data_IF_315232376771
#
_entry.id   IF_315232376771
#
_cell.length_a   1.000
_cell.length_b   1.000
_cell.length_c   1.000
_cell.angle_alpha   90.00
_cell.angle_beta   90.00
_cell.angle_gamma   90.00
#
_symmetry.space_group_name_H-M   'P 1'
#
loop_
_entity.id
_entity.type
_entity.pdbx_description
1 polymer ?
#
# COMPACT_ATOMS: atom_id res chain seq x y z
N UNK A 1 12.97 18.32 -2.32
CA UNK A 1 13.50 19.29 -3.42
C UNK A 1 14.74 20.29 -3.08
N UNK A 2 14.86 19.98 -1.84
CA UNK A 2 16.53 20.99 -1.30
C UNK A 2 17.11 20.40 -1.49
N UNK A 3 17.19 19.64 -1.16
CA UNK A 3 18.66 18.19 -1.56
C UNK A 3 19.94 18.44 -2.72
N UNK A 4 18.63 19.04 -4.17
CA UNK A 4 19.88 19.16 -5.16
C UNK A 4 19.21 20.39 -5.62
N UNK A 5 20.43 21.70 -4.81
CA UNK A 5 20.30 22.87 -5.74
C UNK A 5 21.70 22.45 -6.54
N UNK A 6 21.77 22.90 -7.23
CA UNK A 6 22.80 23.64 -8.11
C UNK A 6 24.14 24.18 -8.06
N UNK A 7 23.56 24.42 -6.06
CA UNK A 7 24.94 25.04 -5.45
C UNK A 7 25.89 23.97 -4.98
N UNK A 8 27.33 24.24 -5.16
CA UNK A 8 28.26 23.60 -4.80
C UNK A 8 28.28 23.05 -3.39
N UNK A 9 27.51 24.10 -2.59
CA UNK A 9 28.27 23.94 -1.22
C UNK A 9 26.96 22.34 -0.65
N UNK A 10 25.58 22.82 -1.05
CA UNK A 10 24.53 21.66 -1.07
C UNK A 10 25.02 20.49 -1.73
N UNK A 11 25.62 20.31 -3.17
CA UNK A 11 26.48 18.95 -3.63
C UNK A 11 26.93 18.81 -2.50
N UNK A 12 28.45 19.14 -2.30
CA UNK A 12 29.42 18.57 -1.25
C UNK A 12 28.59 17.77 0.11
N UNK A 13 27.65 18.65 0.56
CA UNK A 13 26.92 18.23 1.53
C UNK A 13 26.27 16.87 1.58
N UNK A 14 25.41 16.80 0.61
CA UNK A 14 24.63 15.93 0.00
C UNK A 14 25.85 14.63 0.01
N UNK A 15 26.80 15.01 -0.95
CA UNK A 15 28.54 13.58 -0.83
C UNK A 15 28.62 13.39 0.42
N UNK A 16 28.97 14.12 1.26
CA UNK A 16 29.71 14.08 2.56
C UNK A 16 28.52 12.89 3.79
N UNK A 17 27.15 13.17 3.42
CA UNK A 17 26.06 12.48 3.96
C UNK A 17 25.70 11.32 3.22
N UNK A 18 26.35 10.66 2.32
CA UNK A 18 26.23 9.45 1.36
C UNK A 18 25.09 9.41 0.47
N UNK A 19 24.70 10.59 0.13
CA UNK A 19 23.69 10.88 -0.77
C UNK A 19 23.81 10.82 -2.11
N UNK A 20 23.45 9.61 -2.83
CA UNK A 20 23.67 9.52 -4.49
C UNK A 20 23.79 10.34 -5.21
N UNK A 21 24.45 10.58 -5.71
CA UNK A 21 24.65 11.36 -6.95
C UNK A 21 23.49 11.38 -7.73
N UNK A 22 22.69 12.67 -8.42
CA UNK A 22 21.48 12.64 -9.00
C UNK A 22 21.74 11.84 -10.81
N UNK A 23 22.79 11.92 -10.88
CA UNK A 23 22.42 11.15 -12.40
C UNK A 23 22.31 9.83 -11.95
N UNK A 24 22.53 9.13 -11.09
CA UNK A 24 22.44 7.58 -10.38
C UNK A 24 20.86 7.62 -10.02
N UNK A 25 20.28 8.49 -9.85
CA UNK A 25 19.00 8.22 -9.50
C UNK A 25 18.06 8.56 -10.65
N UNK A 26 16.97 7.06 -10.87
CA UNK A 26 16.72 6.62 -12.03
C UNK A 26 15.07 6.75 -11.55
N UNK A 27 14.62 6.74 -10.21
CA UNK A 27 13.41 6.97 -9.50
C UNK A 27 12.65 7.98 -8.70
N UNK A 28 12.05 8.65 -8.97
CA UNK A 28 11.07 9.83 -8.62
C UNK A 28 9.87 8.81 -7.50
N UNK A 29 9.47 9.16 -6.39
CA UNK A 29 8.49 9.01 -5.79
C UNK A 29 7.47 10.36 -5.19
N UNK A 30 6.51 10.46 -5.63
CA UNK A 30 5.37 11.91 -5.67
C UNK A 30 4.58 11.41 -4.29
N UNK A 31 5.20 11.98 -3.04
CA UNK A 31 4.42 12.04 -1.22
C UNK A 31 3.49 13.08 -1.03
N UNK A 32 2.77 12.85 -0.47
CA UNK A 32 1.48 13.21 0.41
C UNK A 32 0.61 12.19 -0.10
N UNK A 33 -0.61 13.02 0.09
CA UNK A 33 -1.62 12.43 0.50
C UNK A 33 -2.11 11.25 -0.52
N UNK A 34 -2.15 11.59 -1.80
CA UNK A 34 -2.82 11.34 -3.01
C UNK A 34 -2.81 11.98 -4.32
N UNK A 35 -1.22 11.95 -4.57
CA UNK A 35 -1.08 13.04 -5.78
C UNK A 35 -1.42 12.25 -7.38
N UNK A 36 -2.12 11.13 -7.13
CA UNK A 36 -2.45 10.32 -8.64
C UNK A 36 -3.72 10.96 -8.82
N UNK A 37 -4.75 11.63 -7.85
CA UNK A 37 -6.31 12.72 -8.15
C UNK A 37 -5.57 13.71 -8.92
N UNK A 38 -4.82 14.11 -9.28
CA UNK A 38 -4.18 15.43 -9.97
C UNK A 38 -5.36 15.04 -11.46
N UNK A 39 -5.65 16.66 -12.35
CA UNK A 39 -5.83 15.78 -13.60
C UNK A 39 -4.82 15.77 -14.48
N UNK A 40 -5.01 14.66 -15.47
CA UNK A 40 -3.97 14.21 -16.84
C UNK A 40 -2.99 15.36 -16.93
N UNK A 41 -3.27 16.58 -17.10
CA UNK A 41 -2.45 17.86 -17.81
C UNK A 41 -1.32 18.09 -16.73
N UNK A 42 -1.80 18.10 -15.20
CA UNK A 42 -1.04 18.02 -14.17
C UNK A 42 0.01 17.23 -13.83
N UNK A 43 -0.26 15.86 -13.84
CA UNK A 43 0.52 14.58 -14.45
C UNK A 43 1.40 15.19 -15.17
N UNK A 44 1.63 15.35 -16.44
CA UNK A 44 2.35 15.49 -17.20
C UNK A 44 3.11 16.94 -17.16
N UNK A 45 2.58 18.02 -16.51
CA UNK A 45 3.47 18.90 -16.25
C UNK A 45 4.92 18.60 -15.15
N UNK A 46 4.57 17.84 -14.09
CA UNK A 46 4.74 17.41 -12.87
C UNK A 46 6.01 16.77 -13.80
N UNK A 47 5.51 15.77 -14.39
CA UNK A 47 6.34 14.75 -15.08
C UNK A 47 7.62 15.43 -15.92
N UNK A 48 7.65 16.31 -16.65
CA UNK A 48 8.38 17.29 -17.62
C UNK A 48 9.00 18.33 -17.04
N UNK A 49 8.86 18.55 -15.83
CA UNK A 49 9.41 19.55 -14.59
C UNK A 49 10.49 18.69 -14.05
N UNK A 50 9.93 17.10 -13.65
CA UNK A 50 10.93 16.27 -13.05
C UNK A 50 12.38 15.65 -14.17
N UNK A 51 11.92 15.84 -15.29
CA UNK A 51 13.06 15.37 -16.37
C UNK A 51 14.16 16.48 -16.67
N UNK A 52 13.50 17.73 -16.51
CA UNK A 52 13.64 18.88 -16.89
C UNK A 52 14.88 19.49 -15.79
N UNK A 53 15.11 18.94 -14.47
CA UNK A 53 15.88 19.56 -13.56
C UNK A 53 16.27 18.00 -12.81
N UNK A 54 15.63 16.72 -13.22
CA UNK A 54 16.89 15.21 -12.94
C UNK A 54 16.35 14.80 -14.07
N UNK A 55 17.39 14.54 -15.27
CA UNK A 55 17.52 14.18 -16.38
C UNK A 55 17.12 12.44 -16.53
N UNK A 56 17.83 12.22 -15.45
CA UNK A 56 18.28 10.70 -15.00
C UNK A 56 17.20 10.11 -14.84
N UNK A 57 16.12 10.71 -14.31
CA UNK A 57 14.57 9.97 -13.99
C UNK A 57 14.43 9.46 -14.98
N UNK A 58 13.89 8.25 -14.72
CA UNK A 58 13.23 7.46 -16.12
C UNK A 58 11.59 6.68 -15.62
N UNK A 59 11.96 6.50 -14.26
CA UNK A 59 10.73 6.13 -13.67
C UNK A 59 9.70 7.16 -12.28
N UNK A 60 8.08 7.17 -11.95
CA UNK A 60 7.57 8.29 -11.45
C UNK A 60 6.23 7.08 -10.69
N UNK A 61 7.05 7.15 -9.49
CA UNK A 61 5.61 6.16 -8.48
C UNK A 61 5.00 7.34 -7.89
N UNK A 62 3.70 7.02 -7.12
CA UNK A 62 3.36 7.89 -6.18
C UNK A 62 1.93 6.99 -5.80
N UNK A 63 1.31 7.88 -4.85
CA UNK A 63 0.54 7.17 -4.35
C UNK A 63 -0.61 7.64 -4.59
N UNK A 64 -1.83 6.51 -4.83
CA UNK A 64 -3.42 6.22 -5.90
C UNK A 64 -4.55 5.93 -5.23
N UNK A 65 -5.58 5.63 -5.43
CA UNK A 65 -6.79 5.62 -5.13
C UNK A 65 -7.58 5.07 -6.46
N UNK A 66 -8.26 3.41 -6.11
CA UNK A 66 -8.98 2.83 -6.97
C UNK A 66 -9.82 4.20 -7.86
N UNK A 67 -10.34 5.09 -7.06
CA UNK A 67 -10.85 6.19 -7.34
C UNK A 67 -10.07 7.07 -8.37
N UNK A 68 -9.13 7.37 -8.22
CA UNK A 68 -8.38 8.53 -8.90
C UNK A 68 -8.12 7.77 -10.43
N UNK A 69 -7.82 6.28 -10.45
CA UNK A 69 -7.69 5.55 -11.86
C UNK A 69 -8.81 5.66 -12.94
N UNK A 70 -10.23 6.02 -12.26
CA UNK A 70 -11.45 6.19 -12.69
C UNK A 70 -11.75 7.28 -13.72
N UNK A 71 -10.96 8.58 -12.71
CA UNK A 71 -10.93 10.16 -13.16
C UNK A 71 -9.74 10.12 -14.83
N UNK A 72 -9.36 8.92 -15.17
CA UNK A 72 -8.26 8.80 -16.18
C UNK A 72 -9.14 8.08 -17.62
N UNK A 73 -8.73 8.93 -18.47
CA UNK A 73 -8.99 8.09 -19.74
C UNK A 73 -7.87 6.66 -19.41
N UNK A 74 -8.54 5.50 -20.62
CA UNK A 74 -7.14 4.60 -21.04
C UNK A 74 -6.35 5.38 -21.96
N UNK A 75 -6.59 6.44 -22.74
CA UNK A 75 -5.53 6.83 -23.61
C UNK A 75 -4.38 7.43 -22.40
N UNK A 76 -5.12 8.58 -21.59
CA UNK A 76 -4.86 9.31 -20.19
C UNK A 76 -3.88 8.75 -20.01
N UNK A 77 -4.16 7.03 -19.46
CA UNK A 77 -3.31 5.90 -18.76
C UNK A 77 -1.93 5.52 -19.55
N UNK A 78 -2.34 5.85 -20.87
CA UNK A 78 -1.08 5.19 -21.51
C UNK A 78 -0.19 6.28 -21.77
N UNK A 79 -0.86 7.45 -21.76
CA UNK A 79 0.22 8.34 -22.20
C UNK A 79 0.81 8.97 -20.58
N UNK A 80 0.41 8.37 -19.13
CA UNK A 80 1.39 8.59 -18.00
C UNK A 80 1.89 7.62 -17.93
N UNK A 81 2.11 6.60 -18.76
CA UNK A 81 3.06 5.55 -18.49
C UNK A 81 4.17 5.90 -19.82
N UNK A 82 3.54 6.35 -20.57
CA UNK A 82 4.75 6.97 -21.81
C UNK A 82 5.54 8.24 -20.74
N UNK A 83 5.17 8.83 -20.37
CA UNK A 83 5.42 9.88 -19.08
C UNK A 83 6.55 9.72 -18.14
N UNK A 84 6.24 8.41 -17.94
CA UNK A 84 7.00 7.43 -16.50
C UNK A 84 6.57 7.17 -15.77
N UNK A 85 5.25 7.55 -15.47
CA UNK A 85 4.46 7.02 -14.46
C UNK A 85 4.45 5.30 -14.10
N UNK A 86 5.38 5.04 -13.22
CA UNK A 86 4.79 3.66 -13.12
C UNK A 86 5.07 3.47 -11.61
N UNK A 87 4.63 2.33 -11.29
CA UNK A 87 4.74 1.76 -9.50
C UNK A 87 3.90 2.50 -9.08
N UNK A 88 2.46 2.87 -9.41
CA UNK A 88 1.86 2.97 -8.33
C UNK A 88 1.64 1.97 -7.03
N UNK A 89 1.29 3.10 -5.87
CA UNK A 89 1.21 2.35 -4.22
C UNK A 89 -0.54 2.98 -4.31
N UNK A 90 -0.89 1.77 -4.03
CA UNK A 90 -2.60 1.63 -4.02
C UNK A 90 -2.74 1.33 -2.79
N UNK A 91 -3.72 1.75 -1.91
CA UNK A 91 -4.75 1.48 -0.85
C UNK A 91 -5.59 0.91 -1.04
N UNK A 92 -5.68 -0.27 -1.58
CA UNK A 92 -7.29 -1.29 -1.68
C UNK A 92 -8.05 -1.03 -0.47
N UNK A 93 -7.35 -1.59 0.91
CA UNK A 93 -7.43 -1.54 1.94
C UNK A 93 -8.43 -2.81 2.26
N UNK A 94 -8.94 -3.29 1.56
CA UNK A 94 -9.49 -5.03 1.59
C UNK A 94 -10.66 -5.47 0.48
N UNK A 95 -11.12 -6.28 0.25
CA UNK A 95 -12.13 -6.81 -0.91
C UNK A 95 -13.36 -7.39 -0.20
N UNK A 96 -13.45 -7.11 1.13
CA UNK A 96 -15.16 -7.11 1.71
C UNK A 96 -15.73 -5.36 1.43
N UNK A 97 -16.52 -5.72 0.56
CA UNK A 97 -17.03 -4.80 0.21
C UNK A 97 -18.19 -4.52 1.28
N UNK A 98 -18.52 -5.07 2.29
CA UNK A 98 -19.19 -4.50 3.88
C UNK A 98 -18.46 -3.60 4.29
N UNK A 99 -17.31 -3.69 4.40
CA UNK A 99 -16.27 -3.35 4.89
C UNK A 99 -15.76 -1.99 3.83
N UNK A 100 -15.80 -1.98 3.08
CA UNK A 100 -15.43 -1.01 2.00
C UNK A 100 -16.64 -0.10 2.15
N UNK A 101 -17.87 0.03 2.08
CA UNK A 101 -19.02 0.49 2.15
C UNK A 101 -18.95 0.92 3.54
N UNK A 102 -18.58 0.27 4.92
CA UNK A 102 -18.46 0.85 6.08
C UNK A 102 -17.73 1.75 6.33
N UNK A 103 -16.60 1.71 5.75
CA UNK A 103 -15.68 2.63 6.45
C UNK A 103 -15.46 3.73 4.79
N UNK A 104 -17.05 3.57 4.09
CA UNK A 104 -17.10 5.02 3.11
C UNK A 104 -16.18 5.02 1.90
N UNK A 105 -15.07 3.90 2.02
CA UNK A 105 -14.20 4.13 0.68
C UNK A 105 -14.65 4.77 -0.83
N UNK A 106 -15.58 4.96 -1.20
CA UNK A 106 -16.41 5.38 -2.11
C UNK A 106 -16.04 3.91 -3.52
N UNK A 107 -15.67 3.13 -3.64
CA UNK A 107 -15.49 1.87 -4.07
C UNK A 107 -15.81 0.60 -3.79
N UNK A 108 -16.47 -0.21 -4.56
CA UNK A 108 -16.36 -1.74 -4.41
C UNK A 108 -14.81 -2.75 -5.17
N UNK A 109 -15.27 -4.17 -4.58
CA UNK A 109 -14.51 -4.74 -4.99
C UNK A 109 -14.18 -5.33 -6.21
N UNK A 110 -15.11 -4.78 -7.12
CA UNK A 110 -15.36 -5.61 -8.32
C UNK A 110 -14.61 -3.80 -9.01
N UNK A 111 -14.34 -2.79 -8.56
CA UNK A 111 -13.85 -1.59 -9.21
C UNK A 111 -12.28 -1.39 -9.17
N UNK A 112 -11.72 -2.58 -8.01
CA UNK A 112 -10.48 -2.77 -7.80
C UNK A 112 -9.83 -3.41 -9.11
N UNK A 113 -10.38 -4.58 -9.77
CA UNK A 113 -10.56 -5.57 -10.39
C UNK A 113 -10.66 -4.52 -11.38
N UNK A 114 -11.58 -4.00 -12.43
CA UNK A 114 -11.60 -3.16 -13.31
C UNK A 114 -11.08 -2.06 -13.65
N UNK A 115 -10.21 -1.16 -12.26
CA UNK A 115 -8.96 -0.36 -12.56
C UNK A 115 -7.87 -1.11 -12.67
N UNK A 116 -7.50 -1.88 -12.01
CA UNK A 116 -6.51 -2.26 -11.75
C UNK A 116 -5.57 -3.13 -13.31
N UNK A 117 -6.90 -3.56 -14.28
CA UNK A 117 -7.07 -4.21 -14.97
C UNK A 117 -6.68 -3.31 -15.79
N UNK A 118 -7.15 -1.94 -16.50
CA UNK A 118 -7.15 -0.66 -17.32
C UNK A 118 -5.11 -0.14 -16.98
N UNK A 119 -4.92 -0.21 -15.49
CA UNK A 119 -3.39 -0.10 -15.14
C UNK A 119 -2.73 -1.10 -15.90
N UNK A 120 -2.80 -2.47 -16.04
CA UNK A 120 -2.57 -3.73 -16.43
C UNK A 120 -1.85 -3.20 -18.13
N UNK A 121 -3.23 -3.34 -19.09
CA UNK A 121 -3.56 -2.68 -20.17
C UNK A 121 -2.64 -1.24 -20.28
N UNK A 122 -2.67 -0.45 -19.88
CA UNK A 122 -1.40 0.67 -19.69
C UNK A 122 -0.43 0.43 -19.76
N UNK A 123 0.10 -0.75 -19.22
CA UNK A 123 2.06 -0.69 -18.58
C UNK A 123 2.25 -0.48 -17.52
N UNK A 124 1.01 0.24 -16.69
CA UNK A 124 1.46 0.72 -15.37
C UNK A 124 1.56 -0.35 -14.35
N UNK A 125 2.44 -0.47 -13.64
CA UNK A 125 2.52 -1.34 -12.63
C UNK A 125 2.45 -0.61 -11.25
N UNK A 126 2.15 -1.68 -10.41
CA UNK A 126 1.38 -1.17 -9.49
C UNK A 126 1.63 -1.90 -7.92
N UNK A 127 1.57 -1.87 -6.90
CA UNK A 127 1.67 -2.20 -5.68
C UNK A 127 -0.05 -2.31 -4.75
N UNK A 128 -0.08 -2.78 -3.67
CA UNK A 128 -1.55 -2.95 -2.96
C UNK A 128 -0.92 -3.00 -0.98
N UNK A 129 -1.51 -1.53 -0.65
CA UNK A 129 -1.74 -1.99 0.40
C UNK A 129 -3.22 -2.49 0.90
N UNK A 130 -2.93 -3.29 1.91
CA UNK A 130 -3.93 -4.36 2.83
C UNK A 130 -4.32 -4.11 4.16
N UNK A 131 -5.16 -3.31 4.54
CA UNK A 131 -5.65 -2.79 6.15
C UNK A 131 -5.97 -3.91 6.84
N UNK A 132 -5.04 -4.56 7.91
CA UNK A 132 -5.84 -5.55 8.85
C UNK A 132 -6.46 -5.46 9.69
N UNK A 133 -7.72 -5.88 9.84
CA UNK A 133 -8.39 -5.49 10.83
C UNK A 133 -9.97 -4.65 10.49
N UNK A 134 -9.65 -4.22 9.09
CA UNK A 134 -10.42 -2.95 8.68
C UNK A 134 -12.12 -3.80 8.76
N UNK A 135 -12.32 -5.41 8.61
CA UNK A 135 -13.54 -5.62 8.26
C UNK A 135 -13.86 -5.75 9.95
N UNK A 136 -13.45 -5.65 11.18
CA UNK A 136 -13.76 -5.85 11.99
C UNK A 136 -13.69 -7.47 12.82
N UNK A 137 -13.84 -7.60 14.25
CA UNK A 137 -14.12 -8.78 14.51
C UNK A 137 -14.70 -9.67 14.44
N UNK A 138 -14.10 -10.89 13.77
CA UNK A 138 -15.19 -12.11 13.58
C UNK A 138 -14.73 -12.15 11.46
N UNK A 139 -14.41 -11.44 11.29
CA UNK A 139 -14.96 -11.01 9.99
C UNK A 139 -13.29 -10.79 9.01
N UNK A 140 -12.22 -10.93 9.94
CA UNK A 140 -10.92 -10.72 9.54
C UNK A 140 -10.46 -11.47 8.16
N UNK A 141 -10.79 -13.11 8.52
CA UNK A 141 -10.99 -14.40 7.79
C UNK A 141 -11.97 -14.19 6.50
N UNK A 142 -12.96 -13.00 6.57
CA UNK A 142 -13.82 -13.21 5.16
C UNK A 142 -12.95 -11.60 4.60
N UNK A 143 -12.47 -11.16 5.00
CA UNK A 143 -12.06 -9.76 4.15
C UNK A 143 -10.64 -10.24 3.86
N UNK A 144 -9.69 -10.77 4.56
CA UNK A 144 -9.17 -11.68 3.98
C UNK A 144 -8.80 -12.41 2.19
N UNK A 145 -9.82 -13.29 2.50
CA UNK A 145 -10.23 -14.11 1.27
C UNK A 145 -10.30 -13.73 0.13
N UNK A 146 -11.67 -12.55 0.43
CA UNK A 146 -12.01 -11.56 -0.49
C UNK A 146 -10.92 -10.75 -1.28
N UNK A 147 -9.99 -10.10 -0.55
CA UNK A 147 -8.79 -9.88 -1.21
C UNK A 147 -8.17 -10.63 -1.75
N UNK A 148 -8.00 -11.87 -1.80
CA UNK A 148 -6.73 -13.09 -2.70
C UNK A 148 -7.80 -12.57 -3.57
N UNK A 149 -9.13 -13.19 -3.30
CA UNK A 149 -9.77 -13.52 -4.85
C UNK A 149 -9.83 -12.61 -5.92
N UNK A 150 -9.38 -11.25 -5.33
CA UNK A 150 -9.27 -10.19 -5.88
C UNK A 150 -7.59 -9.81 -6.71
N UNK A 151 -7.07 -9.86 -5.93
CA UNK A 151 -5.66 -10.30 -6.13
C UNK A 151 -5.15 -11.35 -7.10
N UNK A 152 -5.70 -12.75 -7.07
CA UNK A 152 -5.73 -14.12 -7.75
C UNK A 152 -6.01 -13.55 -8.97
N UNK A 153 -6.86 -12.16 -9.74
CA UNK A 153 -7.26 -11.61 -10.83
C UNK A 153 -6.34 -10.61 -11.44
N UNK A 154 -4.92 -10.19 -10.92
CA UNK A 154 -4.74 -8.92 -11.37
C UNK A 154 -2.92 -9.03 -10.74
N UNK A 155 -2.17 -8.02 -11.30
CA UNK A 155 -0.43 -8.12 -11.26
C UNK A 155 -0.01 -7.37 -10.33
N UNK A 156 -0.40 -7.28 -9.19
CA UNK A 156 0.29 -6.43 -8.18
C UNK A 156 2.06 -6.78 -8.02
N UNK A 157 2.78 -6.25 -8.23
CA UNK A 157 4.09 -6.02 -7.72
C UNK A 157 4.30 -6.86 -6.49
N UNK A 158 3.48 -5.96 -5.20
CA UNK A 158 3.76 -6.21 -4.07
C UNK A 158 2.67 -5.88 -3.24
N UNK A 159 2.15 -6.62 -2.27
CA UNK A 159 1.18 -6.62 -1.39
C UNK A 159 1.85 -6.61 -0.13
N UNK A 160 1.64 -5.03 0.26
CA UNK A 160 1.97 -5.03 1.60
C UNK A 160 0.88 -4.73 2.53
N UNK A 161 1.35 -5.13 3.91
CA UNK A 161 0.28 -5.42 5.00
C UNK A 161 0.75 -4.61 6.11
N UNK A 162 -0.54 -3.76 6.17
CA UNK A 162 -0.55 -2.98 7.23
C UNK A 162 -1.71 -3.48 8.71
N UNK A 163 -1.36 -3.12 9.57
CA UNK A 163 -2.62 -3.02 11.05
C UNK A 163 -2.85 -1.75 10.93
N UNK A 164 -4.23 -2.02 10.99
CA UNK A 164 -5.10 -0.71 11.46
C UNK A 164 -5.03 -0.09 12.73
N UNK A 165 -4.55 0.98 12.28
CA UNK A 165 -4.43 2.17 13.37
C UNK A 165 -5.53 2.92 14.09
N UNK A 166 -6.64 2.93 14.76
CA UNK A 166 -7.47 3.92 15.59
C UNK A 166 -7.21 4.86 16.31
N UNK A 167 -7.14 5.91 15.85
CA UNK A 167 -7.28 7.48 16.31
C UNK A 167 -8.16 7.44 17.04
N UNK A 168 -8.49 8.46 18.31
CA UNK A 168 -9.46 9.06 19.14
C UNK A 168 -10.02 10.02 18.51
N UNK A 169 -9.99 10.74 17.57
CA UNK A 169 -10.83 11.90 16.65
C UNK A 169 -10.73 11.50 15.48
N UNK A 170 -11.19 9.94 14.94
CA UNK A 170 -11.52 9.37 13.62
C UNK A 170 -12.84 8.29 13.95
N UNK A 171 -13.73 8.67 12.68
CA UNK A 171 -15.44 8.62 12.69
C UNK A 171 -15.38 6.97 13.49
N UNK A 172 -14.24 6.19 13.01
CA UNK A 172 -14.32 4.77 13.42
C UNK A 172 -14.08 4.81 14.94
N UNK A 173 -13.58 5.42 15.42
CA UNK A 173 -13.46 5.82 17.15
C UNK A 173 -14.74 5.86 17.61
N UNK A 174 -15.40 6.88 17.37
CA UNK A 174 -16.80 7.09 17.31
C UNK A 174 -17.65 6.12 17.43
N UNK A 175 -17.85 5.33 15.92
CA UNK A 175 -18.42 4.07 15.62
C UNK A 175 -18.12 3.03 17.08
N UNK A 176 -17.02 2.68 17.33
CA UNK A 176 -16.62 1.76 18.10
C UNK A 176 -17.36 2.29 19.83
N UNK A 177 -17.31 3.57 20.05
CA UNK A 177 -18.04 3.90 21.39
C UNK A 177 -19.52 3.54 21.12
N UNK A 178 -20.14 3.77 19.80
CA UNK A 178 -21.24 3.47 19.40
C UNK A 178 -21.74 1.98 19.54
N UNK A 179 -21.09 1.08 19.73
CA UNK A 179 -20.80 -0.46 20.01
C UNK A 179 -21.31 -0.91 18.07
N UNK A 180 -21.02 -0.01 17.07
CA UNK A 180 -21.60 -0.46 15.59
C UNK A 180 -20.26 -0.82 14.75
N UNK A 181 -19.32 -0.83 15.58
CA UNK A 181 -17.94 -1.70 14.96
C UNK A 181 -17.16 -2.00 16.23
N UNK A 182 -16.27 -3.02 16.33
CA UNK A 182 -14.95 -3.75 16.87
C UNK A 182 -14.01 -3.91 16.57
N UNK A 183 -12.78 -3.72 16.99
CA UNK A 183 -11.78 -4.37 16.63
C UNK A 183 -11.07 -5.53 16.83
N UNK A 184 -10.25 -6.18 15.99
CA UNK A 184 -10.10 -7.88 16.32
C UNK A 184 -9.09 -7.48 17.12
N UNK A 185 -8.98 -8.92 18.15
CA UNK A 185 -7.85 -9.08 19.04
C UNK A 185 -6.27 -9.63 18.10
N UNK A 186 -5.63 -8.89 18.60
CA UNK A 186 -4.42 -9.10 18.30
C UNK A 186 -3.65 -10.52 16.95
N UNK A 187 -3.96 -11.65 17.98
CA UNK A 187 -4.37 -12.64 17.34
C UNK A 187 -4.95 -13.27 16.34
N UNK A 188 -5.87 -12.37 16.08
CA UNK A 188 -7.08 -13.04 14.63
C UNK A 188 -6.70 -11.56 13.52
N UNK A 189 -5.68 -10.75 14.11
CA UNK A 189 -5.33 -9.99 12.89
C UNK A 189 -3.70 -10.89 12.20
N UNK A 190 -3.30 -11.75 12.94
CA UNK A 190 -2.02 -12.66 12.75
C UNK A 190 -2.98 -13.88 12.30
N UNK A 191 -3.98 -14.40 12.39
CA UNK A 191 -4.63 -15.08 11.55
C UNK A 191 -5.29 -14.72 10.05
N UNK A 192 -5.82 -13.22 10.11
CA UNK A 192 -6.47 -12.54 8.84
C UNK A 192 -5.12 -12.57 7.89
N UNK A 193 -4.39 -12.35 8.41
CA UNK A 193 -2.59 -12.15 7.91
C UNK A 193 -2.67 -13.74 6.82
N UNK A 194 -2.30 -14.75 7.95
CA UNK A 194 -2.18 -16.09 7.29
C UNK A 194 -3.64 -15.69 6.26
N UNK A 195 -4.48 -16.13 6.62
CA UNK A 195 -5.45 -16.23 5.36
C UNK A 195 -5.41 -15.72 4.47
N UNK A 196 -5.06 -14.70 4.65
CA UNK A 196 -4.85 -13.44 3.06
C UNK A 196 -4.05 -14.19 2.28
N UNK A 197 -2.62 -14.72 3.04
CA UNK A 197 -1.43 -15.16 1.92
C UNK A 197 -1.77 -16.66 2.08
N UNK A 198 -2.42 -17.82 2.29
CA UNK A 198 -2.97 -18.79 2.20
C UNK A 198 -3.18 -19.15 0.51
N UNK A 199 -4.49 -17.71 0.26
CA UNK A 199 -5.56 -17.92 -0.53
C UNK A 199 -4.80 -16.93 -1.82
N UNK A 200 -3.87 -16.29 -1.53
CA UNK A 200 -2.56 -15.96 -2.40
C UNK A 200 -2.48 -16.93 -3.58
N UNK A 201 -2.80 -16.54 -4.71
CA UNK A 201 -1.91 -18.11 -6.24
C UNK A 201 -1.28 -17.21 -6.68
N UNK A 202 -1.07 -15.77 -7.03
CA UNK A 202 0.05 -15.24 -7.78
C UNK A 202 1.25 -15.13 -8.07
N UNK A 203 2.09 -14.94 -8.35
CA UNK A 203 3.54 -14.29 -8.34
C UNK A 203 3.32 -13.07 -8.07
N UNK A 204 3.85 -12.97 -6.37
CA UNK A 204 4.25 -11.25 -6.10
C UNK A 204 5.29 -10.96 -4.53
N UNK A 205 5.63 -9.83 -4.83
CA UNK A 205 6.16 -9.73 -3.70
C UNK A 205 5.21 -9.60 -2.31
N UNK A 206 5.42 -10.44 -1.12
CA UNK A 206 4.58 -10.15 0.00
C UNK A 206 4.96 -9.58 1.23
N UNK A 207 4.81 -8.19 2.04
CA UNK A 207 5.75 -7.31 3.17
C UNK A 207 4.39 -6.81 3.84
N UNK A 208 5.01 -7.02 5.03
CA UNK A 208 4.58 -6.66 6.29
C UNK A 208 5.96 -5.93 6.86
N UNK A 209 6.11 -4.70 6.36
CA UNK A 209 7.44 -3.85 7.37
C UNK A 209 6.80 -2.60 7.53
N UNK A 210 5.44 -2.31 7.66
CA UNK A 210 4.47 -1.18 8.29
C UNK A 210 5.07 -1.01 9.94
N UNK A 211 5.08 0.45 10.38
CA UNK A 211 5.33 0.20 11.98
C UNK A 211 4.68 0.04 12.65
N UNK A 212 2.93 -0.06 12.13
CA UNK A 212 2.06 -1.07 12.47
C UNK A 212 2.26 -2.40 13.28
N UNK A 213 2.79 -3.35 12.30
CA UNK A 213 3.28 -5.13 12.46
C UNK A 213 4.06 -4.22 13.50
N UNK A 214 3.81 -5.40 14.81
CA UNK A 214 4.61 -5.85 15.95
C UNK A 214 5.80 -6.63 15.47
N UNK A 215 5.25 -7.85 14.47
CA UNK A 215 6.01 -8.49 13.73
C UNK A 215 6.05 -7.95 12.42
N UNK A 216 7.44 -8.40 11.52
CA UNK A 216 8.14 -7.76 10.34
C UNK A 216 8.23 -8.49 9.60
N UNK A 217 7.98 -9.30 8.92
CA UNK A 217 8.55 -10.14 7.73
C UNK A 217 8.26 -10.03 6.04
N UNK A 218 8.94 -10.26 5.14
CA UNK A 218 8.76 -10.46 3.94
C UNK A 218 9.34 -11.61 3.10
N UNK A 219 8.63 -12.09 1.71
CA UNK A 219 9.15 -12.53 1.04
C UNK A 219 8.45 -12.65 -0.14
N UNK A 220 9.01 -13.69 -1.09
CA UNK A 220 8.60 -14.04 -2.27
C UNK A 220 7.49 -15.05 -3.01
N UNK A 221 6.38 -14.94 -3.34
CA UNK A 221 5.47 -16.05 -3.51
C UNK A 221 5.46 -16.47 -5.06
N UNK A 222 4.94 -17.79 -5.02
CA UNK A 222 4.95 -18.42 -3.98
C UNK A 222 6.09 -19.61 -4.16
N UNK A 223 7.13 -19.32 -3.75
CA UNK A 223 8.59 -19.34 -3.20
C UNK A 223 8.71 -19.70 -1.72
N UNK A 224 8.30 -18.34 -1.28
CA UNK A 224 8.50 -18.48 0.56
C UNK A 224 7.08 -18.44 1.23
N UNK A 225 5.95 -18.78 0.57
CA UNK A 225 4.61 -18.80 1.18
C UNK A 225 4.64 -19.72 2.23
N UNK A 226 5.66 -20.94 1.54
CA UNK A 226 5.03 -22.03 3.27
C UNK A 226 6.43 -21.71 4.80
N UNK A 227 7.75 -21.05 4.08
CA UNK A 227 8.08 -20.49 5.77
C UNK A 227 6.92 -18.98 6.17
N UNK A 228 6.85 -18.31 5.12
CA UNK A 228 5.96 -16.63 5.53
C UNK A 228 4.77 -17.63 6.40
N UNK A 229 4.19 -18.48 5.82
CA UNK A 229 2.71 -19.27 6.62
C UNK A 229 3.27 -19.95 7.93
N UNK A 230 4.45 -20.50 8.20
CA UNK A 230 4.73 -21.11 9.02
C UNK A 230 5.40 -20.70 10.08
N UNK A 231 5.70 -18.70 10.05
CA UNK A 231 6.35 -18.05 10.91
C UNK A 231 4.80 -17.20 11.08
N UNK A 232 4.20 -17.11 10.43
CA UNK A 232 2.56 -16.76 11.16
C UNK A 232 1.83 -17.62 12.11
N UNK A 233 2.14 -19.15 12.10
CA UNK A 233 1.55 -20.18 13.02
C UNK A 233 2.92 -20.07 13.77
N UNK A 234 4.01 -19.89 14.06
CA UNK A 234 4.35 -19.48 15.37
C UNK A 234 4.18 -18.68 15.84
N UNK A 235 3.99 -17.43 15.21
CA UNK A 235 3.26 -16.27 16.40
C UNK A 235 1.79 -16.49 16.90
N UNK A 236 1.06 -16.69 16.24
CA UNK A 236 -0.36 -17.38 16.60
C UNK A 236 -0.82 -18.27 17.80
N UNK A 237 0.48 -19.32 17.56
CA UNK A 237 0.50 -20.05 18.85
C UNK A 237 1.70 -19.83 20.06
N UNK A 238 2.40 -19.16 20.01
CA UNK A 238 3.03 -18.82 20.95
C UNK A 238 3.14 -17.33 21.82
N UNK A 239 2.86 -16.35 20.88
CA UNK A 239 2.83 -14.96 21.10
C UNK A 239 1.21 -14.55 22.00
N UNK A 240 1.43 -13.83 23.38
CA UNK A 240 0.46 -13.98 24.31
C UNK A 240 -0.24 -12.68 23.46
N UNK A 241 -1.49 -12.19 23.54
CA UNK A 241 -2.54 -11.28 23.04
C UNK A 241 -2.25 -10.16 23.63
N UNK A 242 -1.88 -10.23 25.32
CA UNK A 242 -1.44 -8.97 25.63
C UNK A 242 -0.26 -8.42 25.85
N UNK A 243 0.61 -9.33 25.65
CA UNK A 243 1.98 -8.74 24.89
C UNK A 243 2.39 -7.96 23.68
N UNK A 244 0.75 -8.39 22.78
CA UNK A 244 1.13 -7.70 21.18
C UNK A 244 0.08 -6.14 21.40
N UNK A 245 -0.79 -6.58 22.23
CA UNK A 245 -1.56 -5.25 22.43
C UNK A 245 -0.69 -3.94 23.26
N UNK A 246 0.28 -4.40 24.41
CA UNK A 246 1.04 -3.51 25.16
C UNK A 246 2.06 -2.74 24.12
N UNK A 247 2.93 -3.84 23.17
CA UNK A 247 3.67 -3.16 22.14
C UNK A 247 2.66 -2.27 21.29
N UNK A 248 1.65 -2.73 20.80
CA UNK A 248 0.86 -2.05 19.84
C UNK A 248 0.62 -0.42 20.38
N UNK A 249 0.27 -0.33 21.92
CA UNK A 249 0.23 0.62 22.32
C UNK A 249 1.30 1.91 22.81
N UNK A 250 2.42 0.95 22.87
CA UNK A 250 3.59 1.86 23.08
C UNK A 250 4.35 2.45 21.71
N UNK A 251 3.87 2.12 20.83
CA UNK A 251 4.38 2.44 19.08
C UNK A 251 4.75 3.75 19.21
N UNK A 252 5.88 4.61 18.75
CA UNK A 252 6.22 5.38 18.59
C UNK A 252 5.52 6.83 17.91
N UNK A 253 5.09 5.94 17.18
CA UNK A 253 4.15 6.93 15.70
C UNK A 253 2.90 6.60 16.05
N UNK A 254 2.05 6.13 16.69
CA UNK A 254 0.50 6.05 16.22
C UNK A 254 0.07 6.34 17.71
#
# INVERSE_FOLDING_TARGET
AQLWSTDPISMLTARLQGIPRPERIQRAFLTGANPFVLKYERLIAIADLIRQYIPSIKTIGCFARITDVTLKSDEELVSLHQAGYDGLTIGIETGDDEALRFMNKGYAAADIVKQCQRLDKAGIHYSFFYLVSISGAGRGKIGAKATAAICNQLHPTLIGVNMLTIYPDSELYQEIQRGNWQEESEIEKYKEIRTLLENLEIPTQFAALGASNAFQFQGTLPEDKEALTAALDNIIETVREDDLREYRKNLPHL
#
